data_IF_806636610656
#
_entry.id   IF_806636610656
#
_cell.length_a   1.000
_cell.length_b   1.000
_cell.length_c   1.000
_cell.angle_alpha   90.00
_cell.angle_beta   90.00
_cell.angle_gamma   90.00
#
_symmetry.space_group_name_H-M   'P 1'
#
loop_
_entity.id
_entity.type
_entity.pdbx_description
1 polymer ?
#
# COMPACT_ATOMS: atom_id res chain seq x y z
N UNK A 1 -11.26 -8.45 19.59
CA UNK A 1 -9.74 -7.78 19.61
C UNK A 1 -9.75 -6.87 20.01
N UNK A 2 -8.88 -6.56 20.71
CA UNK A 2 -8.54 -4.77 21.16
C UNK A 2 -8.77 -3.87 19.87
N UNK A 3 -9.57 -2.75 20.54
CA UNK A 3 -9.39 -1.53 19.20
C UNK A 3 -8.10 -0.89 19.34
N UNK A 4 -7.23 -1.11 18.10
CA UNK A 4 -5.75 -0.37 18.51
C UNK A 4 -6.15 0.48 17.41
N UNK A 5 -6.78 1.58 18.03
CA UNK A 5 -6.74 3.12 17.33
C UNK A 5 -5.27 3.21 16.96
N UNK A 6 -5.34 3.61 15.34
CA UNK A 6 -4.28 3.65 15.19
C UNK A 6 -4.23 4.99 14.92
N UNK A 7 -3.48 5.72 15.80
CA UNK A 7 -3.22 6.91 16.18
C UNK A 7 -2.52 7.81 14.66
N UNK A 8 -3.39 8.74 14.40
CA UNK A 8 -2.77 9.21 12.52
C UNK A 8 -1.64 10.50 12.79
N UNK A 9 -2.08 11.31 14.36
CA UNK A 9 -1.89 12.75 14.75
C UNK A 9 -0.43 12.52 15.37
N UNK A 10 -0.30 11.06 15.55
CA UNK A 10 1.08 10.76 16.02
C UNK A 10 1.94 10.32 14.94
N UNK A 11 1.51 9.99 13.36
CA UNK A 11 2.33 9.50 12.49
C UNK A 11 3.61 10.94 12.18
N UNK A 12 4.70 9.86 12.48
CA UNK A 12 6.31 11.56 11.47
C UNK A 12 5.76 11.39 9.98
N UNK A 13 6.28 12.26 9.38
CA UNK A 13 6.61 12.62 8.06
C UNK A 13 7.27 11.59 7.41
N UNK A 14 8.18 10.33 7.88
CA UNK A 14 8.88 9.34 7.64
C UNK A 14 7.88 8.47 7.27
N UNK A 15 6.82 8.30 8.26
CA UNK A 15 5.62 7.02 7.93
C UNK A 15 4.96 7.41 6.87
N UNK A 16 4.70 8.77 6.52
CA UNK A 16 4.14 8.78 5.29
C UNK A 16 4.74 8.60 3.82
N UNK A 17 5.91 9.17 4.05
CA UNK A 17 7.02 8.23 2.95
C UNK A 17 6.97 6.93 3.10
N UNK A 18 6.99 6.75 3.99
CA UNK A 18 6.96 4.85 3.84
C UNK A 18 5.58 4.27 2.94
N UNK A 19 5.03 4.65 3.44
CA UNK A 19 3.45 4.92 2.83
C UNK A 19 3.30 5.04 1.01
N UNK A 20 3.75 6.15 0.72
CA UNK A 20 3.75 6.69 -0.57
C UNK A 20 5.16 5.03 -1.19
N UNK A 21 6.08 4.81 -0.35
CA UNK A 21 6.93 3.96 -1.00
C UNK A 21 6.19 2.28 -1.20
N UNK A 22 5.57 2.47 -0.22
CA UNK A 22 4.24 0.82 -0.48
C UNK A 22 3.46 0.83 -1.44
N UNK A 23 2.90 1.94 -2.02
CA UNK A 23 2.15 2.36 -2.99
C UNK A 23 2.87 2.10 -4.35
N UNK A 24 3.98 2.90 -4.50
CA UNK A 24 4.39 2.41 -5.72
C UNK A 24 5.23 1.27 -5.81
N UNK A 25 5.55 0.96 -4.86
CA UNK A 25 5.95 -0.66 -5.17
C UNK A 25 4.82 -1.65 -5.08
N UNK A 26 3.72 -1.49 -4.70
CA UNK A 26 2.70 -2.36 -5.06
C UNK A 26 2.17 -2.12 -6.36
N UNK A 27 2.50 -0.83 -6.85
CA UNK A 27 1.76 -0.52 -7.99
C UNK A 27 2.90 -1.31 -9.36
N UNK A 28 4.13 -0.69 -9.28
CA UNK A 28 5.29 -1.44 -9.67
C UNK A 28 5.10 -3.12 -9.55
N UNK A 29 4.89 -3.98 -8.92
CA UNK A 29 4.46 -5.14 -8.82
C UNK A 29 3.39 -5.72 -9.57
N UNK A 30 2.01 -4.45 -9.44
CA UNK A 30 0.97 -4.86 -10.33
C UNK A 30 1.36 -4.60 -12.06
N UNK A 31 2.07 -3.93 -12.23
CA UNK A 31 2.38 -3.44 -13.61
C UNK A 31 3.00 -4.72 -14.07
N UNK A 32 4.10 -5.19 -13.19
CA UNK A 32 4.96 -5.85 -13.99
C UNK A 32 4.42 -7.62 -13.99
N UNK A 33 3.48 -7.91 -12.98
CA UNK A 33 2.35 -8.72 -13.48
C UNK A 33 1.27 -9.03 -14.55
N UNK A 34 0.37 -7.70 -14.98
CA UNK A 34 0.33 -7.03 -15.65
C UNK A 34 0.99 -7.81 -17.49
N UNK A 35 2.31 -7.11 -17.46
CA UNK A 35 3.26 -7.76 -18.12
C UNK A 35 3.66 -8.78 -18.82
N UNK A 36 3.57 -9.29 -17.62
CA UNK A 36 3.90 -11.10 -17.23
C UNK A 36 2.59 -12.19 -17.94
N UNK A 37 1.63 -11.46 -17.23
CA UNK A 37 0.54 -12.19 -17.45
C UNK A 37 -0.49 -12.08 -19.23
N UNK A 38 -0.45 -11.05 -20.16
CA UNK A 38 -0.40 -10.75 -21.14
C UNK A 38 -2.38 -10.42 -21.16
N UNK A 39 -2.64 -10.33 -19.62
CA UNK A 39 -3.59 -9.36 -19.58
C UNK A 39 -3.46 -8.10 -19.74
N UNK A 40 -4.92 -7.67 -20.15
CA UNK A 40 -4.92 -6.37 -20.55
C UNK A 40 -5.80 -5.75 -19.39
N UNK A 41 -5.51 -5.11 -17.72
CA UNK A 41 -6.08 -4.71 -17.04
C UNK A 41 -5.79 -3.44 -17.42
N UNK A 42 -7.21 -3.26 -17.53
CA UNK A 42 -7.85 -1.42 -17.25
C UNK A 42 -6.93 -0.90 -16.52
N UNK A 43 -6.02 0.23 -16.38
CA UNK A 43 -5.08 0.82 -15.93
C UNK A 43 -5.77 1.62 -14.71
N UNK A 44 -6.81 2.24 -14.61
CA UNK A 44 -7.76 2.84 -13.51
C UNK A 44 -7.71 1.75 -12.48
N UNK A 45 -7.87 -0.13 -12.98
CA UNK A 45 -8.16 -1.08 -12.09
C UNK A 45 -6.87 -1.38 -11.31
N UNK A 46 -5.71 -1.76 -12.47
CA UNK A 46 -4.28 -1.93 -11.99
C UNK A 46 -3.80 -0.79 -10.82
N UNK A 47 -4.30 0.43 -11.13
CA UNK A 47 -3.51 0.88 -10.12
C UNK A 47 -4.38 1.64 -9.05
N UNK A 48 -5.81 0.94 -8.46
CA UNK A 48 -6.57 1.63 -7.64
C UNK A 48 -6.06 0.06 -7.08
N UNK A 49 -5.71 -1.36 -7.70
CA UNK A 49 -5.34 -2.73 -7.22
C UNK A 49 -4.12 -1.96 -6.55
N UNK A 50 -2.84 -1.31 -7.17
CA UNK A 50 -1.81 -1.14 -6.62
C UNK A 50 -1.54 -0.36 -5.47
N UNK A 51 -2.48 0.73 -5.58
CA UNK A 51 -2.99 1.62 -4.83
C UNK A 51 -3.48 1.18 -3.22
N UNK A 52 -4.73 0.26 -3.36
CA UNK A 52 -5.21 -0.67 -2.29
C UNK A 52 -4.52 -1.49 -1.49
N UNK A 53 -3.47 -2.61 -2.25
CA UNK A 53 -2.73 -3.32 -1.72
C UNK A 53 -1.35 -2.23 -1.00
N UNK A 54 -1.26 -1.12 -1.63
CA UNK A 54 0.01 -0.21 -1.09
C UNK A 54 -0.55 0.28 0.44
N UNK A 55 -1.90 0.99 0.38
CA UNK A 55 -2.30 1.33 1.62
C UNK A 55 -2.47 0.31 2.70
N UNK A 56 -2.68 -1.06 2.58
CA UNK A 56 -3.01 -2.13 3.23
C UNK A 56 -1.82 -2.41 3.75
N UNK A 57 -0.63 -2.57 3.18
CA UNK A 57 0.46 -2.55 3.39
C UNK A 57 1.13 -1.87 4.33
N UNK A 58 0.54 -0.89 3.97
CA UNK A 58 1.33 0.69 4.66
C UNK A 58 0.97 0.73 6.40
N UNK A 59 -0.82 0.02 6.58
CA UNK A 59 -1.58 -0.05 7.27
C UNK A 59 -1.24 -1.13 8.38
N UNK A 60 -0.92 -2.38 7.77
CA UNK A 60 0.07 -2.90 8.66
C UNK A 60 1.43 -3.04 8.87
N UNK A 61 2.17 -2.16 8.23
CA UNK A 61 3.53 -1.74 8.74
C UNK A 61 3.59 -1.01 10.10
N UNK A 62 2.25 0.00 10.20
CA UNK A 62 1.78 0.80 11.12
C UNK A 62 1.77 0.01 12.49
N UNK A 63 0.33 -0.85 12.05
CA UNK A 63 0.04 -2.01 13.24
C UNK A 63 1.63 -2.57 13.72
N UNK A 64 2.25 -2.96 12.74
CA UNK A 64 3.60 -3.97 13.83
C UNK A 64 4.41 -3.00 14.33
N UNK A 65 4.51 -1.67 13.65
CA UNK A 65 5.62 -0.77 14.26
C UNK A 65 5.49 -0.22 15.50
N UNK A 66 4.22 -0.26 16.04
CA UNK A 66 3.99 0.22 17.43
C UNK A 66 3.39 -1.14 18.43
N UNK A 67 3.93 -2.10 17.53
CA UNK A 67 3.68 -3.56 18.48
C UNK A 67 4.92 -3.88 19.24
#
# INVERSE_FOLDING_TARGET
>A
MAERKIDFGSLTIKDYALGVGFALVATAIVSGLEAASNVVLPSFLAAAAGAAIGVAAWFTYLLKRKS
#
